data_IF_041170734076
#
_entry.id   IF_041170734076
#
_cell.length_a   1.000
_cell.length_b   1.000
_cell.length_c   1.000
_cell.angle_alpha   90.00
_cell.angle_beta   90.00
_cell.angle_gamma   90.00
#
_symmetry.space_group_name_H-M   'P 1'
#
loop_
_entity.id
_entity.type
_entity.pdbx_description
1 polymer ?
#
# COMPACT_ATOMS: atom_id res chain seq x y z
N UNK A 1 -2.42 -15.45 74.76
CA UNK A 1 -0.90 -15.31 74.70
C UNK A 1 -1.13 -13.80 74.12
N UNK A 2 -0.81 -12.76 74.82
CA UNK A 2 -0.35 -11.53 74.54
C UNK A 2 1.20 -11.31 73.86
N UNK A 3 0.78 -10.06 72.92
CA UNK A 3 1.97 -9.06 73.14
C UNK A 3 1.96 -8.46 72.46
N UNK A 4 1.46 -6.70 72.86
CA UNK A 4 2.07 -5.56 72.12
C UNK A 4 3.25 -5.62 71.58
N UNK A 5 3.92 -4.38 70.63
CA UNK A 5 4.44 -3.43 71.40
C UNK A 5 4.41 -2.70 70.22
N UNK A 6 4.40 -0.89 70.81
CA UNK A 6 4.29 0.05 69.79
C UNK A 6 6.11 0.81 69.77
N UNK A 7 6.28 1.40 69.32
CA UNK A 7 7.11 2.84 69.59
C UNK A 7 7.52 3.61 68.28
N UNK A 8 6.71 4.92 68.03
CA UNK A 8 7.81 6.25 67.32
C UNK A 8 8.51 6.70 68.25
N UNK A 9 9.73 7.34 67.54
CA UNK A 9 10.25 8.66 68.35
C UNK A 9 11.09 9.08 67.07
N UNK A 10 10.76 10.55 67.12
CA UNK A 10 11.11 11.96 66.53
C UNK A 10 12.86 11.86 66.67
N UNK A 11 13.59 13.13 65.70
CA UNK A 11 14.53 14.16 65.27
C UNK A 11 14.92 14.46 66.87
N UNK A 12 15.82 15.07 67.00
CA UNK A 12 16.83 16.09 66.09
C UNK A 12 18.69 16.44 66.67
N UNK A 13 18.93 17.14 65.32
CA UNK A 13 20.05 18.62 65.99
C UNK A 13 21.14 18.26 64.62
N UNK A 14 21.87 19.48 64.40
CA UNK A 14 22.87 20.16 63.54
C UNK A 14 24.53 19.68 64.22
N UNK A 15 25.34 19.53 63.48
CA UNK A 15 26.68 20.33 63.10
C UNK A 15 27.63 20.13 62.51
N UNK A 16 27.48 20.60 61.45
CA UNK A 16 29.18 21.68 61.41
C UNK A 16 30.33 20.77 61.46
N UNK A 17 31.10 20.30 60.19
CA UNK A 17 32.41 20.84 59.78
C UNK A 17 32.90 21.04 58.53
N UNK A 18 33.53 22.17 58.41
CA UNK A 18 34.54 22.62 57.20
C UNK A 18 35.69 22.03 57.05
N UNK A 19 35.77 21.81 55.50
CA UNK A 19 37.08 21.39 55.09
C UNK A 19 37.17 21.71 53.79
N UNK A 20 37.58 23.13 52.92
CA UNK A 20 38.47 23.38 52.19
C UNK A 20 38.69 22.14 50.86
N UNK A 21 38.37 22.98 49.78
CA UNK A 21 39.11 22.94 48.18
C UNK A 21 39.45 21.61 47.63
N UNK A 22 39.10 21.41 46.72
CA UNK A 22 39.69 21.06 45.39
C UNK A 22 39.43 21.76 44.26
N UNK A 23 39.67 22.60 43.75
CA UNK A 23 39.42 23.23 42.24
C UNK A 23 39.47 21.93 41.41
N UNK A 24 38.43 20.96 40.47
CA UNK A 24 38.23 20.50 39.70
C UNK A 24 38.10 21.23 38.48
N UNK A 25 38.86 22.20 37.51
CA UNK A 25 38.31 22.84 36.13
C UNK A 25 38.43 21.78 35.00
N UNK A 26 36.74 21.35 35.28
CA UNK A 26 35.73 20.78 34.63
C UNK A 26 35.53 21.99 32.82
N UNK A 27 36.54 22.04 32.30
CA UNK A 27 36.11 22.96 30.96
C UNK A 27 34.54 22.15 30.85
N UNK A 28 33.84 22.85 30.63
CA UNK A 28 32.22 22.95 30.02
C UNK A 28 32.20 22.76 28.55
N UNK A 29 31.84 22.17 27.45
CA UNK A 29 32.11 21.74 26.30
C UNK A 29 31.20 23.17 25.74
N UNK A 30 31.98 23.83 25.31
CA UNK A 30 30.98 25.09 25.20
C UNK A 30 29.71 24.83 23.99
N UNK A 31 28.54 25.29 24.41
CA UNK A 31 26.98 24.72 23.56
C UNK A 31 27.48 25.45 22.63
N UNK A 32 27.11 24.18 21.60
CA UNK A 32 26.99 24.75 20.34
C UNK A 32 25.28 24.90 19.67
N UNK A 33 25.23 26.41 19.23
CA UNK A 33 23.93 26.15 19.42
C UNK A 33 22.87 25.54 18.32
N UNK A 34 21.86 25.06 18.43
CA UNK A 34 21.24 24.09 17.75
C UNK A 34 20.67 23.80 16.16
N UNK A 35 21.12 25.40 15.72
CA UNK A 35 21.05 25.80 14.02
C UNK A 35 21.79 24.94 13.61
N UNK A 36 23.33 24.62 14.14
CA UNK A 36 24.22 24.31 13.09
C UNK A 36 24.38 22.92 12.19
N UNK A 37 23.62 21.74 13.21
CA UNK A 37 22.96 20.79 12.48
C UNK A 37 22.43 20.52 11.18
N UNK A 38 21.44 21.86 11.84
CA UNK A 38 20.59 21.63 10.17
C UNK A 38 20.92 22.42 9.10
N UNK A 39 22.00 23.55 9.29
CA UNK A 39 22.60 24.14 8.44
C UNK A 39 23.61 23.26 7.20
N UNK A 40 24.20 22.05 8.34
CA UNK A 40 25.24 21.56 7.75
C UNK A 40 24.61 20.24 6.70
N UNK A 41 23.30 19.79 7.29
CA UNK A 41 22.74 18.99 6.41
C UNK A 41 21.65 19.60 5.02
N UNK A 42 21.81 20.87 5.04
CA UNK A 42 21.32 21.22 3.85
C UNK A 42 22.61 21.68 3.11
N UNK A 43 23.83 22.08 3.85
CA UNK A 43 24.43 22.18 2.96
C UNK A 43 25.27 20.58 2.29
N UNK A 44 24.80 19.61 2.99
CA UNK A 44 25.05 18.25 2.13
C UNK A 44 24.19 18.00 1.33
N UNK A 45 23.14 18.06 1.36
CA UNK A 45 21.57 17.50 0.57
C UNK A 45 21.89 18.52 -0.93
N UNK A 46 22.38 20.16 -0.57
CA UNK A 46 22.84 20.29 -2.10
C UNK A 46 23.76 20.41 -2.76
N UNK A 47 24.64 19.69 -2.09
CA UNK A 47 26.11 19.21 -2.78
C UNK A 47 25.71 17.76 -3.50
N UNK A 48 24.86 16.63 -2.90
CA UNK A 48 24.61 15.86 -3.44
C UNK A 48 23.93 16.02 -4.51
N UNK A 49 22.49 16.85 -4.79
CA UNK A 49 21.98 17.32 -5.82
C UNK A 49 22.55 18.23 -7.04
N UNK A 50 23.49 18.58 -6.70
CA UNK A 50 24.36 18.67 -7.64
C UNK A 50 25.58 18.45 -8.21
N UNK A 51 25.85 17.44 -7.40
CA UNK A 51 26.56 16.12 -8.34
C UNK A 51 25.67 15.13 -8.92
N UNK A 52 24.65 14.98 -8.57
CA UNK A 52 23.51 14.18 -9.27
C UNK A 52 23.00 14.91 -10.68
N UNK A 53 22.95 16.32 -10.49
CA UNK A 53 22.30 16.71 -11.44
C UNK A 53 23.87 17.25 -12.87
N UNK A 54 24.62 17.42 -12.26
CA UNK A 54 26.13 16.73 -12.62
C UNK A 54 26.28 15.96 -13.35
N UNK A 55 26.21 14.47 -12.74
CA UNK A 55 26.78 13.10 -13.53
C UNK A 55 25.36 12.97 -14.35
N UNK A 56 24.42 13.46 -14.29
CA UNK A 56 23.11 13.41 -15.71
C UNK A 56 23.40 14.01 -17.05
N UNK A 57 24.13 15.45 -16.42
CA UNK A 57 24.51 16.42 -17.53
C UNK A 57 25.41 15.65 -18.83
N UNK A 58 26.70 15.05 -17.73
CA UNK A 58 27.53 14.82 -18.30
C UNK A 58 27.78 12.81 -18.80
N UNK A 59 26.92 12.05 -18.23
CA UNK A 59 26.62 10.89 -18.78
C UNK A 59 25.76 10.66 -19.54
N UNK A 60 24.68 11.58 -19.87
CA UNK A 60 23.50 11.63 -21.10
C UNK A 60 23.23 13.03 -21.77
N UNK A 61 24.33 12.90 -22.75
CA UNK A 61 24.10 14.49 -23.88
C UNK A 61 23.19 13.81 -24.46
N UNK A 62 22.23 14.63 -24.42
CA UNK A 62 20.96 14.28 -25.00
C UNK A 62 20.71 14.38 -26.64
N UNK A 63 20.48 13.51 -27.45
CA UNK A 63 20.57 13.18 -28.99
C UNK A 63 19.05 14.28 -29.33
N UNK A 64 18.99 15.80 -28.97
CA UNK A 64 18.07 16.13 -29.84
C UNK A 64 17.97 15.94 -31.59
N UNK A 65 17.63 14.71 -31.90
CA UNK A 65 17.54 14.75 -33.12
C UNK A 65 16.13 15.02 -33.91
N UNK A 66 15.96 16.09 -34.43
CA UNK A 66 14.16 16.51 -35.04
C UNK A 66 14.02 15.34 -35.80
N UNK A 67 12.75 14.36 -35.87
CA UNK A 67 12.24 13.93 -36.71
C UNK A 67 11.88 14.47 -38.08
N UNK A 68 12.10 14.31 -39.32
CA UNK A 68 11.69 14.61 -40.05
C UNK A 68 10.18 14.74 -40.95
N UNK A 69 9.56 15.99 -41.18
CA UNK A 69 8.25 15.74 -41.40
C UNK A 69 8.17 14.84 -42.79
N UNK A 70 6.94 14.24 -43.27
CA UNK A 70 6.71 13.88 -44.62
C UNK A 70 5.68 15.03 -45.33
N UNK A 71 6.37 15.30 -46.35
CA UNK A 71 6.22 16.17 -47.54
C UNK A 71 4.66 15.24 -48.41
N UNK A 72 3.91 16.32 -48.59
CA UNK A 72 2.93 16.26 -49.34
C UNK A 72 2.87 16.69 -50.81
N UNK A 73 2.84 16.14 -51.66
CA UNK A 73 2.58 16.20 -52.85
C UNK A 73 1.59 15.09 -54.21
N UNK A 74 0.19 15.68 -54.53
CA UNK A 74 0.45 15.62 -56.25
C UNK A 74 -0.17 14.02 -56.98
N UNK A 75 -1.36 14.18 -56.74
CA UNK A 75 -2.19 13.74 -57.71
C UNK A 75 -1.64 13.29 -59.12
N UNK A 76 -1.71 12.51 -59.85
CA UNK A 76 -2.50 12.26 -61.34
C UNK A 76 -2.83 10.95 -62.07
N UNK A 77 -3.50 10.65 -62.43
CA UNK A 77 -4.96 10.17 -63.44
C UNK A 77 -4.57 8.64 -64.04
N UNK A 78 -5.86 8.20 -63.80
CA UNK A 78 -6.21 6.87 -64.55
C UNK A 78 -5.59 7.03 -65.86
N UNK A 79 -6.31 5.51 -66.43
CA UNK A 79 -6.82 4.43 -66.04
C UNK A 79 -7.23 2.61 -65.95
N UNK A 80 -8.21 1.97 -66.04
CA UNK A 80 -8.98 1.11 -67.10
C UNK A 80 -8.34 -0.16 -66.54
N UNK A 81 -8.74 -1.24 -65.97
CA UNK A 81 -9.95 -1.87 -65.89
C UNK A 81 -10.41 -3.31 -65.13
N UNK A 82 -11.27 -3.97 -64.90
CA UNK A 82 -11.90 -4.55 -63.72
C UNK A 82 -11.72 -6.06 -63.14
N UNK A 83 -11.40 -6.32 -62.09
CA UNK A 83 -11.72 -7.72 -60.96
C UNK A 83 -12.30 -7.35 -59.93
N UNK A 84 -13.32 -8.37 -59.59
CA UNK A 84 -13.96 -8.53 -58.64
C UNK A 84 -13.85 -8.82 -56.98
N UNK A 85 -14.02 -7.81 -56.24
CA UNK A 85 -14.31 -8.64 -54.97
C UNK A 85 -15.38 -7.58 -54.08
N UNK A 86 -16.50 -9.12 -54.09
CA UNK A 86 -17.30 -8.40 -53.25
C UNK A 86 -17.08 -7.66 -51.48
N UNK A 87 -17.96 -6.33 -51.44
CA UNK A 87 -17.78 -5.79 -50.06
C UNK A 87 -18.88 -6.35 -49.39
N UNK A 88 -17.92 -6.85 -48.12
CA UNK A 88 -18.67 -6.73 -46.76
C UNK A 88 -17.61 -5.87 -45.69
N UNK A 89 -18.87 -4.96 -45.23
CA UNK A 89 -18.27 -3.56 -44.19
C UNK A 89 -18.31 -4.73 -42.84
N UNK A 90 -17.18 -4.91 -42.07
CA UNK A 90 -17.36 -5.06 -41.05
C UNK A 90 -16.72 -3.33 -40.22
N UNK A 91 -17.89 -3.11 -39.78
CA UNK A 91 -17.61 -2.00 -38.95
C UNK A 91 -16.53 -2.20 -37.48
N UNK A 92 -16.00 -0.82 -37.49
CA UNK A 92 -15.04 -1.16 -36.62
C UNK A 92 -15.92 -1.07 -35.39
N UNK A 93 -16.19 -2.04 -34.43
CA UNK A 93 -16.55 -1.98 -33.38
C UNK A 93 -15.67 -1.27 -32.07
N UNK A 94 -16.02 -0.27 -31.62
CA UNK A 94 -16.23 0.59 -30.90
C UNK A 94 -15.72 -0.74 -29.27
N UNK A 95 -14.58 0.10 -28.66
CA UNK A 95 -14.62 -0.83 -27.50
C UNK A 95 -16.50 -1.13 -27.16
N UNK A 96 -16.26 -2.25 -26.98
CA UNK A 96 -17.75 -2.60 -25.88
C UNK A 96 -17.24 -2.09 -24.44
N UNK A 97 -17.97 -1.65 -24.15
CA UNK A 97 -18.14 -1.01 -22.22
C UNK A 97 -18.49 -2.66 -21.72
N UNK A 98 -17.56 -3.38 -21.09
CA UNK A 98 -17.91 -4.31 -20.61
C UNK A 98 -19.25 -3.94 -19.55
N UNK A 99 -20.45 -4.37 -19.68
CA UNK A 99 -21.96 -3.96 -18.67
C UNK A 99 -21.34 -4.55 -17.51
N UNK A 100 -20.18 -4.99 -17.23
CA UNK A 100 -20.13 -5.40 -15.70
C UNK A 100 -19.18 -4.53 -15.18
N UNK A 101 -18.56 -3.31 -15.68
CA UNK A 101 -17.47 -3.18 -14.98
C UNK A 101 -18.34 -2.04 -13.92
N UNK A 102 -18.08 -1.47 -12.38
CA UNK A 102 -18.26 -1.11 -11.80
C UNK A 102 -17.83 0.02 -11.85
N UNK A 103 -16.54 0.66 -12.59
CA UNK A 103 -15.39 2.32 -12.96
C UNK A 103 -15.58 1.72 -14.43
N UNK A 104 -15.57 3.14 -14.97
CA UNK A 104 -15.45 3.71 -16.28
C UNK A 104 -13.77 3.26 -16.89
N UNK A 105 -12.99 3.37 -15.81
CA UNK A 105 -11.79 3.11 -15.45
C UNK A 105 -11.00 1.54 -16.29
N UNK A 106 -11.81 0.77 -15.27
CA UNK A 106 -11.64 -0.87 -16.00
C UNK A 106 -11.89 -1.15 -17.10
N UNK A 107 -12.34 -0.20 -18.03
CA UNK A 107 -12.16 -0.64 -19.87
C UNK A 107 -10.81 -0.65 -20.23
N UNK A 108 -9.76 0.24 -19.52
CA UNK A 108 -8.72 -0.08 -20.38
C UNK A 108 -7.50 -1.07 -19.46
N UNK A 109 -8.55 -1.34 -18.87
CA UNK A 109 -7.24 -2.85 -17.90
C UNK A 109 -7.03 -3.82 -18.62
N UNK A 110 -5.92 -4.80 -18.76
CA UNK A 110 -5.64 -5.88 -18.91
C UNK A 110 -6.63 -7.10 -18.49
N UNK A 111 -7.78 -7.77 -19.08
CA UNK A 111 -8.44 -8.37 -18.74
C UNK A 111 -7.79 -9.87 -19.40
N UNK A 112 -7.03 -10.04 -19.91
CA UNK A 112 -6.24 -11.81 -20.44
C UNK A 112 -6.10 -12.44 -19.20
N UNK A 113 -6.47 -13.95 -19.75
CA UNK A 113 -6.54 -14.68 -18.24
C UNK A 113 -4.93 -14.76 -17.83
N UNK A 114 -4.50 -13.74 -17.27
CA UNK A 114 -3.47 -13.85 -16.82
C UNK A 114 -3.14 -14.83 -14.88
N UNK A 115 -3.36 -15.87 -15.23
CA UNK A 115 -2.67 -17.12 -13.86
C UNK A 115 -1.30 -16.53 -13.09
N UNK A 116 -2.14 -16.44 -11.64
CA UNK A 116 -1.06 -16.24 -10.55
C UNK A 116 -0.85 -17.55 -9.73
N UNK A 117 -0.94 -18.59 -10.15
CA UNK A 117 -1.29 -20.07 -9.18
C UNK A 117 0.19 -20.19 -9.00
N UNK A 118 1.13 -19.72 -10.33
CA UNK A 118 2.67 -20.30 -10.38
C UNK A 118 3.61 -18.92 -10.43
N UNK A 119 3.76 -17.96 -11.54
CA UNK A 119 3.72 -16.95 -11.20
C UNK A 119 3.66 -15.50 -10.63
N UNK A 120 3.92 -14.97 -10.36
CA UNK A 120 3.87 -13.41 -9.15
C UNK A 120 3.18 -12.84 -11.41
N UNK A 121 2.40 -12.12 -11.17
CA UNK A 121 1.83 -10.75 -12.08
C UNK A 121 2.66 -9.50 -11.75
N UNK A 122 3.09 -9.12 -13.28
CA UNK A 122 3.73 -7.64 -13.17
C UNK A 122 3.32 -6.67 -12.36
N UNK A 123 3.89 -6.04 -11.48
CA UNK A 123 3.65 -4.77 -10.93
C UNK A 123 4.30 -3.60 -11.37
N UNK A 124 3.67 -2.76 -12.09
CA UNK A 124 4.25 -1.55 -12.36
C UNK A 124 4.47 -0.50 -11.78
N UNK A 125 4.34 -0.31 -10.26
CA UNK A 125 4.61 0.46 -9.13
C UNK A 125 4.00 -0.01 -7.72
N UNK A 126 4.87 0.18 -6.55
CA UNK A 126 4.38 0.10 -5.63
C UNK A 126 3.71 1.58 -4.97
N UNK A 127 3.09 1.68 -4.82
CA UNK A 127 2.45 3.21 -4.58
C UNK A 127 1.79 3.19 -3.02
N UNK A 128 1.85 4.47 -2.06
CA UNK A 128 2.14 4.93 -1.19
C UNK A 128 -0.20 4.59 -1.19
N UNK A 129 -0.29 3.84 0.01
CA UNK A 129 -1.73 3.38 -0.13
C UNK A 129 -2.14 2.77 1.64
N UNK A 130 -3.15 3.33 2.39
CA UNK A 130 -3.43 2.94 3.94
C UNK A 130 -2.62 3.52 4.62
N UNK A 131 -2.02 1.99 5.36
CA UNK A 131 -0.40 1.68 6.33
C UNK A 131 0.15 1.30 5.38
N UNK A 132 0.75 1.21 4.39
CA UNK A 132 1.82 0.46 3.54
C UNK A 132 2.03 1.53 1.73
N UNK A 133 2.92 0.50 0.95
CA UNK A 133 2.80 0.64 -0.65
C UNK A 133 1.82 -0.36 -1.15
N UNK A 134 0.97 -0.06 -1.51
CA UNK A 134 0.14 -1.26 -3.03
C UNK A 134 0.38 -1.76 -3.93
N UNK A 135 0.32 -2.41 -4.44
CA UNK A 135 0.75 -2.60 -6.22
C UNK A 135 -0.10 -2.15 -6.98
N UNK A 136 0.50 -1.52 -8.21
CA UNK A 136 -0.57 -0.90 -9.10
C UNK A 136 -0.25 -1.23 -10.31
N UNK A 137 -0.79 -1.70 -11.45
CA UNK A 137 -0.99 -2.70 -12.69
C UNK A 137 -1.48 -2.11 -13.60
N UNK A 138 -1.63 -2.98 -14.63
CA UNK A 138 -2.39 -3.05 -16.06
C UNK A 138 -3.96 -3.84 -15.34
N UNK A 139 -3.24 -4.94 -14.23
CA UNK A 139 -4.75 -5.20 -13.62
C UNK A 139 -5.76 -4.21 -12.55
N UNK A 140 -5.52 -3.24 -11.92
CA UNK A 140 -6.46 -2.89 -11.32
C UNK A 140 -5.74 -1.64 -10.39
N UNK A 141 -6.51 -0.99 -9.39
CA UNK A 141 -6.42 -0.22 -8.77
C UNK A 141 -6.45 1.39 -9.73
N UNK A 142 -7.30 1.50 -10.48
CA UNK A 142 -7.43 2.66 -11.72
C UNK A 142 -8.17 3.73 -10.69
N UNK A 143 -9.38 3.42 -10.23
CA UNK A 143 -10.22 4.42 -9.54
C UNK A 143 -9.71 4.59 -8.12
N UNK A 144 -9.13 5.96 -7.64
CA UNK A 144 -9.14 6.32 -6.23
C UNK A 144 -9.60 6.85 -5.58
N UNK A 145 -10.10 6.62 -4.62
CA UNK A 145 -11.32 7.32 -3.48
C UNK A 145 -11.19 8.29 -3.12
N UNK A 146 -11.88 8.87 -2.37
CA UNK A 146 -10.74 10.05 -1.93
C UNK A 146 -10.37 9.79 -0.90
N UNK A 147 -10.59 8.94 0.60
CA UNK A 147 -9.42 8.01 1.31
C UNK A 147 -8.47 7.97 0.92
N UNK A 148 -7.96 7.57 -0.63
CA UNK A 148 -6.58 7.07 -0.65
C UNK A 148 -6.95 5.66 -1.17
N UNK A 149 -7.77 5.11 -1.04
CA UNK A 149 -8.48 3.45 -1.21
C UNK A 149 -8.34 3.80 -3.03
N UNK A 150 -7.88 2.64 -3.15
CA UNK A 150 -7.82 1.75 -4.99
C UNK A 150 -8.41 1.04 -5.18
N UNK A 151 -9.82 1.23 -6.00
CA UNK A 151 -10.57 0.55 -6.46
C UNK A 151 -10.47 -0.04 -7.86
N UNK A 152 -11.16 -0.65 -8.42
CA UNK A 152 -11.52 -0.62 -9.75
C UNK A 152 -10.53 -1.76 -10.40
N UNK A 153 -10.63 -2.79 -10.25
CA UNK A 153 -9.39 -4.33 -10.61
C UNK A 153 -10.36 -4.82 -11.85
N UNK A 154 -9.51 -5.30 -12.58
CA UNK A 154 -9.64 -6.59 -13.82
C UNK A 154 -10.31 -7.74 -12.93
N UNK A 155 -11.37 -8.20 -14.08
CA UNK A 155 -12.10 -9.45 -13.39
C UNK A 155 -11.65 -10.79 -14.10
N UNK A 156 -10.35 -10.72 -13.30
CA UNK A 156 -9.78 -11.91 -13.37
C UNK A 156 -8.82 -12.22 -12.48
N UNK A 157 -7.89 -13.82 -12.26
CA UNK A 157 -7.37 -13.54 -11.62
C UNK A 157 -5.74 -12.86 -10.71
N UNK A 158 -5.33 -11.99 -11.92
CA UNK A 158 -4.29 -10.78 -11.27
C UNK A 158 -5.36 -10.08 -11.04
N UNK A 159 -6.15 -9.19 -11.65
CA UNK A 159 -6.95 -8.15 -10.58
C UNK A 159 -7.46 -9.21 -9.18
N UNK A 160 -7.91 -10.13 -8.57
CA UNK A 160 -7.88 -10.84 -7.71
C UNK A 160 -7.32 -10.15 -6.33
N UNK A 161 -5.77 -10.78 -6.95
CA UNK A 161 -4.86 -10.96 -6.21
C UNK A 161 -4.35 -8.91 -6.26
N UNK A 162 -4.07 -8.56 -7.02
CA UNK A 162 -4.36 -7.32 -7.05
C UNK A 162 -5.27 -6.43 -5.84
N UNK A 163 -6.69 -6.74 -6.00
CA UNK A 163 -7.28 -5.96 -5.08
C UNK A 163 -6.94 -6.76 -3.85
N UNK A 164 -6.57 -7.99 -3.21
CA UNK A 164 -6.04 -8.73 -2.07
C UNK A 164 -5.33 -8.15 -1.05
N UNK A 165 -4.10 -7.69 -1.79
CA UNK A 165 -3.14 -7.00 -1.45
C UNK A 165 -3.14 -5.56 -1.43
N UNK A 166 -4.11 -4.92 -2.01
CA UNK A 166 -4.99 -3.80 -1.50
C UNK A 166 -5.07 -3.35 -0.46
N UNK A 167 -6.03 -4.21 -0.45
CA UNK A 167 -7.36 -4.34 0.66
C UNK A 167 -6.58 -4.71 1.84
N UNK A 168 -5.27 -5.83 2.27
CA UNK A 168 -4.89 -5.96 3.52
C UNK A 168 -4.49 -4.43 4.23
N UNK A 169 -3.94 -3.98 3.21
CA UNK A 169 -3.29 -2.87 4.02
C UNK A 169 -3.97 -1.20 3.56
N UNK A 170 -5.25 -1.02 2.93
CA UNK A 170 -5.67 0.10 2.34
C UNK A 170 -7.49 0.26 2.69
N UNK A 171 -8.03 -0.95 3.40
CA UNK A 171 -9.57 -1.22 3.74
C UNK A 171 -9.14 -0.75 5.18
N UNK A 172 -9.75 0.39 6.05
CA UNK A 172 -10.00 0.97 7.08
C UNK A 172 -11.16 1.98 7.11
N UNK A 173 -12.25 1.14 7.36
CA UNK A 173 -13.53 2.07 7.91
C UNK A 173 -13.28 3.26 8.97
N UNK A 174 -12.48 2.71 9.78
CA UNK A 174 -12.19 4.12 10.84
C UNK A 174 -11.45 4.71 10.75
N UNK A 175 -11.19 4.62 10.14
CA UNK A 175 -9.65 6.33 10.14
C UNK A 175 -9.97 7.63 9.75
N UNK A 176 -11.42 7.79 9.08
CA UNK A 176 -12.30 8.74 8.56
C UNK A 176 -13.71 9.02 8.17
N UNK A 177 -14.22 9.46 7.86
CA UNK A 177 -15.64 9.29 7.42
C UNK A 177 -15.39 9.20 5.64
N UNK A 178 -14.55 10.11 4.88
CA UNK A 178 -13.98 9.78 3.78
C UNK A 178 -13.54 7.80 3.64
N UNK A 179 -13.12 7.49 4.72
CA UNK A 179 -12.56 5.65 4.48
C UNK A 179 -13.82 4.88 4.69
N UNK A 180 -15.12 5.65 5.70
CA UNK A 180 -16.10 4.92 5.62
C UNK A 180 -16.81 4.84 4.35
N UNK A 181 -17.42 5.79 3.56
CA UNK A 181 -17.47 5.59 2.58
C UNK A 181 -17.03 4.16 1.40
N UNK A 182 -16.15 3.97 1.63
CA UNK A 182 -15.32 2.61 0.62
C UNK A 182 -16.02 0.85 1.63
N UNK A 183 -16.34 1.34 2.18
CA UNK A 183 -17.61 -0.23 2.74
C UNK A 183 -18.24 -0.55 1.44
N UNK A 184 -19.32 0.41 0.92
CA UNK A 184 -19.99 -0.33 0.26
C UNK A 184 -19.18 -0.99 -1.21
N UNK A 185 -18.03 -0.40 -1.34
CA UNK A 185 -17.66 -0.72 -2.56
C UNK A 185 -16.26 -1.49 -2.40
N UNK A 186 -15.74 -1.64 -1.32
CA UNK A 186 -14.60 -2.49 -1.10
C UNK A 186 -14.73 -3.60 -0.21
N UNK A 187 -15.66 -4.06 0.61
CA UNK A 187 -16.80 -5.08 0.98
C UNK A 187 -17.78 -5.31 1.04
N UNK A 188 -17.77 -6.78 0.67
CA UNK A 188 -18.78 -7.55 0.32
C UNK A 188 -20.04 -7.61 1.03
N UNK A 189 -21.69 -7.40 0.28
CA UNK A 189 -22.46 -7.50 0.93
C UNK A 189 -22.82 -8.38 2.17
N UNK A 190 -23.24 -7.67 3.17
CA UNK A 190 -23.66 -9.27 4.13
C UNK A 190 -23.54 -8.32 5.31
N UNK A 191 -23.77 -9.60 6.83
CA UNK A 191 -24.02 -8.99 8.13
C UNK A 191 -22.96 -8.76 8.41
N UNK A 192 -21.74 -9.25 8.50
CA UNK A 192 -20.22 -8.87 8.88
C UNK A 192 -20.00 -7.20 8.24
N UNK A 193 -20.42 -7.22 6.94
CA UNK A 193 -20.31 -5.86 6.74
C UNK A 193 -20.69 -5.06 7.52
N UNK A 194 -22.19 -4.91 7.84
CA UNK A 194 -22.46 -3.85 8.48
C UNK A 194 -22.14 -3.90 9.72
N UNK A 195 -21.81 -5.25 10.36
CA UNK A 195 -21.26 -4.58 11.62
C UNK A 195 -19.73 -4.43 11.92
N UNK A 196 -18.73 -4.22 10.67
CA UNK A 196 -17.84 -3.83 10.32
C UNK A 196 -17.98 -2.48 10.39
N UNK A 197 -18.81 -1.64 9.52
CA UNK A 197 -19.15 -0.36 9.26
C UNK A 197 -19.87 -0.05 10.76
N UNK A 198 -20.34 -0.47 11.66
CA UNK A 198 -20.95 0.07 13.05
C UNK A 198 -19.84 -0.11 14.02
N UNK A 199 -18.79 -0.84 14.17
CA UNK A 199 -17.78 -0.68 14.84
C UNK A 199 -16.94 0.29 14.23
N UNK A 200 -16.65 0.22 13.09
CA UNK A 200 -15.31 1.49 12.46
C UNK A 200 -16.11 2.70 13.13
N UNK A 201 -17.45 3.30 12.98
CA UNK A 201 -17.88 4.56 13.43
C UNK A 201 -18.18 4.20 15.31
N UNK A 202 -18.16 3.52 15.98
CA UNK A 202 -18.14 3.61 16.89
C UNK A 202 -16.76 3.89 17.25
N UNK A 203 -15.57 3.26 16.75
CA UNK A 203 -13.85 3.63 16.88
C UNK A 203 -14.45 5.12 16.43
N UNK A 204 -14.65 5.91 15.47
CA UNK A 204 -14.84 6.98 14.82
C UNK A 204 -15.49 8.21 15.78
N UNK A 205 -16.42 7.79 16.81
CA UNK A 205 -17.13 8.15 17.94
C UNK A 205 -17.00 8.30 19.02
N UNK A 206 -15.03 7.35 19.28
CA UNK A 206 -14.52 7.19 20.92
C UNK A 206 -14.81 6.36 21.67
N UNK A 207 -16.04 5.64 21.39
CA UNK A 207 -16.56 4.13 22.10
C UNK A 207 -15.69 3.03 21.64
N UNK A 208 -14.77 3.07 21.01
CA UNK A 208 -14.06 1.56 21.06
C UNK A 208 -12.89 2.02 20.36
N UNK A 209 -11.94 1.12 21.13
CA UNK A 209 -10.39 1.52 20.69
C UNK A 209 -10.06 1.23 19.67
N UNK A 210 -9.17 2.00 18.28
CA UNK A 210 -8.75 1.39 17.57
C UNK A 210 -7.30 0.63 17.58
N UNK A 211 -7.41 -0.23 16.50
CA UNK A 211 -6.03 -0.49 16.67
C UNK A 211 -5.03 0.24 16.10
N UNK A 212 -3.61 0.12 16.41
CA UNK A 212 -2.84 1.54 15.98
C UNK A 212 -2.14 1.37 14.57
N UNK A 213 -2.49 0.68 14.09
CA UNK A 213 -2.08 0.06 12.61
C UNK A 213 -0.65 0.23 12.48
N UNK A 214 0.90 0.11 13.51
CA UNK A 214 1.90 -0.22 13.46
C UNK A 214 2.36 -0.85 13.00
N UNK A 215 1.78 -1.97 13.08
CA UNK A 215 2.24 -3.79 12.66
C UNK A 215 1.82 -3.35 11.28
N UNK A 216 1.08 -3.21 10.29
CA UNK A 216 0.80 -2.82 9.15
C UNK A 216 2.10 -1.88 8.25
N UNK A 217 2.01 -0.83 9.26
CA UNK A 217 2.55 0.41 8.58
C UNK A 217 4.23 -0.08 8.86
N UNK A 218 5.00 -1.14 9.20
CA UNK A 218 6.02 -1.57 9.74
C UNK A 218 6.53 -2.89 8.30
N UNK A 219 5.08 -3.64 8.11
CA UNK A 219 5.41 -5.06 7.42
C UNK A 219 5.98 -4.72 5.92
N UNK A 220 6.29 -5.81 4.99
CA UNK A 220 6.34 -5.76 4.23
C UNK A 220 6.07 -7.15 3.47
N UNK A 221 5.20 -6.49 2.51
CA UNK A 221 4.95 -7.97 1.33
C UNK A 221 5.77 -8.39 0.81
N UNK A 222 5.94 -10.07 1.09
CA UNK A 222 7.31 -10.35 0.55
C UNK A 222 6.70 -11.99 -0.72
N UNK A 223 5.33 -11.85 -0.23
CA UNK A 223 4.64 -12.84 -1.42
C UNK A 223 3.36 -13.44 -1.11
N UNK A 224 3.02 -14.22 -1.54
CA UNK A 224 1.40 -14.73 -1.58
C UNK A 224 1.85 -16.22 -2.00
N UNK A 225 0.55 -16.98 -1.75
CA UNK A 225 0.13 -18.11 -1.86
C UNK A 225 -1.32 -18.12 -2.55
N UNK A 226 -1.81 -18.49 -3.35
CA UNK A 226 -3.35 -18.84 -4.03
C UNK A 226 -3.99 -19.99 -3.29
N UNK A 227 -4.87 -20.24 -2.48
CA UNK A 227 -5.74 -20.83 -1.81
C UNK A 227 -6.77 -21.51 -3.20
N UNK A 228 -7.79 -20.57 -3.59
CA UNK A 228 -8.62 -21.15 -4.78
C UNK A 228 -8.67 -19.30 -5.46
N UNK A 229 -9.59 -19.94 -6.46
CA UNK A 229 -9.60 -18.88 -8.09
C UNK A 229 -10.79 -19.31 -8.79
N UNK A 230 -11.82 -18.67 -9.11
CA UNK A 230 -12.91 -18.46 -9.85
C UNK A 230 -13.23 -17.15 -10.42
N UNK A 231 -14.00 -16.69 -11.49
CA UNK A 231 -14.40 -15.56 -12.17
C UNK A 231 -15.08 -14.90 -11.01
N UNK A 232 -15.87 -15.77 -9.98
CA UNK A 232 -16.52 -15.18 -9.05
C UNK A 232 -16.20 -15.00 -7.47
N UNK A 233 -14.90 -15.59 -7.15
CA UNK A 233 -14.65 -15.52 -5.72
C UNK A 233 -13.20 -16.01 -5.83
N UNK A 234 -12.10 -15.31 -4.99
CA UNK A 234 -10.99 -15.61 -4.78
C UNK A 234 -10.45 -15.52 -3.66
N UNK A 235 -9.24 -16.33 -3.06
CA UNK A 235 -8.81 -16.66 -1.50
C UNK A 235 -7.25 -16.67 -1.68
N UNK A 236 -6.34 -15.67 -1.26
CA UNK A 236 -5.07 -15.66 -0.55
C UNK A 236 -4.46 -15.77 0.48
N UNK A 237 -3.25 -16.48 0.76
CA UNK A 237 -2.39 -16.05 1.50
C UNK A 237 -1.36 -15.13 1.42
N UNK A 238 -1.55 -13.77 1.86
CA UNK A 238 -0.75 -12.95 1.76
C UNK A 238 0.69 -13.10 3.02
N UNK A 239 2.05 -13.15 2.61
CA UNK A 239 2.94 -13.41 3.43
C UNK A 239 3.54 -12.12 3.65
N UNK A 240 3.66 -11.38 4.52
CA UNK A 240 4.52 -10.54 5.43
C UNK A 240 5.80 -10.91 6.29
N UNK A 241 6.51 -9.97 5.76
CA UNK A 241 7.70 -9.54 7.12
C UNK A 241 7.43 -8.36 8.11
N UNK A 242 7.42 -8.70 9.27
CA UNK A 242 6.96 -7.86 9.75
C UNK A 242 8.28 -7.82 11.47
N UNK A 243 8.27 -6.37 11.67
CA UNK A 243 9.54 -6.22 12.44
C UNK A 243 8.79 -6.83 14.52
N UNK A 244 9.71 -7.33 15.06
CA UNK A 244 9.87 -7.70 16.35
C UNK A 244 10.64 -7.04 17.08
N UNK A 245 9.89 -6.50 18.50
CA UNK A 245 10.54 -6.07 19.02
C UNK A 245 11.93 -6.07 19.74
N UNK A 246 12.23 -7.49 19.32
CA UNK A 246 13.61 -8.06 19.98
C UNK A 246 14.71 -7.38 18.31
N UNK A 247 14.21 -6.96 17.55
CA UNK A 247 15.13 -6.82 16.43
C UNK A 247 15.16 -7.99 15.32
N UNK A 248 14.47 -8.80 15.62
CA UNK A 248 14.47 -10.14 14.66
C UNK A 248 13.15 -9.39 13.73
N UNK A 249 12.97 -10.45 12.71
CA UNK A 249 12.18 -10.53 11.64
C UNK A 249 11.22 -11.66 11.46
N UNK A 250 9.98 -11.20 11.71
CA UNK A 250 9.03 -12.36 11.99
C UNK A 250 7.99 -12.50 10.88
N UNK A 251 7.66 -13.24 10.46
CA UNK A 251 6.35 -13.63 9.16
C UNK A 251 5.39 -14.00 9.91
N UNK A 252 4.15 -13.30 8.50
CA UNK A 252 2.97 -13.81 9.43
C UNK A 252 1.95 -13.73 8.10
N UNK A 253 0.87 -14.98 8.12
CA UNK A 253 0.10 -15.10 6.96
C UNK A 253 -0.92 -14.07 7.39
N UNK A 254 -1.58 -13.74 6.24
CA UNK A 254 -2.87 -12.87 6.08
C UNK A 254 -4.02 -13.77 4.91
N UNK A 255 -4.99 -14.03 5.63
CA UNK A 255 -5.56 -14.40 4.52
C UNK A 255 -6.68 -13.74 4.01
N UNK A 256 -6.94 -13.03 2.90
CA UNK A 256 -7.72 -12.02 1.77
C UNK A 256 -8.86 -12.97 1.46
N UNK A 257 -9.80 -13.02 1.42
CA UNK A 257 -11.04 -13.63 0.25
C UNK A 257 -11.73 -12.55 -0.15
N UNK A 258 -11.94 -12.82 -1.38
CA UNK A 258 -12.45 -11.66 -2.12
C UNK A 258 -14.03 -12.37 -3.07
N UNK A 259 -14.58 -11.44 -3.16
CA UNK A 259 -15.89 -12.04 -4.21
C UNK A 259 -16.08 -11.13 -5.25
N UNK A 260 -16.67 -11.21 -6.41
CA UNK A 260 -17.08 -10.37 -7.96
C UNK A 260 -17.87 -9.99 -7.00
N UNK A 261 -18.26 -8.50 -7.01
CA UNK A 261 -19.77 -8.15 -6.74
C UNK A 261 -19.84 -6.86 -6.73
N UNK A 262 -21.22 -6.34 -7.75
CA UNK A 262 -21.45 -5.21 -8.48
C UNK A 262 -20.08 -4.51 -9.56
N UNK A 263 -19.27 -5.41 -10.08
CA UNK A 263 -18.84 -5.14 -11.14
C UNK A 263 -16.91 -4.93 -10.87
N UNK A 264 -17.07 -5.21 -9.50
CA UNK A 264 -15.51 -5.27 -8.95
C UNK A 264 -15.22 -6.25 -7.92
N UNK A 265 -14.07 -6.68 -7.64
CA UNK A 265 -13.10 -7.49 -6.41
C UNK A 265 -13.69 -6.87 -5.29
N UNK A 266 -14.49 -7.22 -4.59
CA UNK A 266 -14.60 -6.76 -2.68
C UNK A 266 -14.54 -7.91 -1.61
N UNK A 267 -13.58 -7.33 -0.83
CA UNK A 267 -13.15 -8.23 0.08
C UNK A 267 -14.28 -8.54 1.26
N UNK A 268 -14.03 -10.25 1.11
CA UNK A 268 -15.28 -11.27 2.10
C UNK A 268 -14.65 -10.93 3.44
N UNK A 269 -15.31 -10.44 4.31
CA UNK A 269 -14.99 -10.37 5.64
C UNK A 269 -14.83 -11.68 6.27
N UNK A 270 -13.66 -12.17 6.82
CA UNK A 270 -13.26 -12.79 8.19
C UNK A 270 -14.65 -13.46 8.94
N UNK A 271 -15.14 -11.76 9.30
CA UNK A 271 -15.80 -11.85 10.41
C UNK A 271 -16.73 -10.57 10.44
N UNK A 272 -17.53 -10.04 11.26
CA UNK A 272 -18.24 -9.02 11.40
C UNK A 272 -17.59 -7.89 12.86
N UNK A 273 -16.04 -8.61 12.48
CA UNK A 273 -15.31 -7.38 13.93
C UNK A 273 -13.92 -7.73 12.90
N UNK A 274 -13.57 -8.73 12.18
CA UNK A 274 -12.33 -8.75 11.77
C UNK A 274 -12.52 -9.02 9.86
N UNK A 275 -11.63 -8.14 9.43
CA UNK A 275 -11.45 -8.11 8.02
C UNK A 275 -10.95 -9.00 7.36
N UNK A 276 -9.88 -9.23 7.96
CA UNK A 276 -9.24 -10.52 7.48
C UNK A 276 -8.78 -11.51 8.32
N UNK A 277 -8.34 -12.62 8.86
CA UNK A 277 -7.16 -13.84 9.65
C UNK A 277 -6.17 -13.33 9.28
N UNK A 278 -5.53 -13.63 10.38
CA UNK A 278 -3.59 -13.57 10.14
C UNK A 278 -3.22 -14.63 11.32
N UNK A 279 -2.08 -15.17 10.79
CA UNK A 279 -1.52 -16.24 11.41
C UNK A 279 -0.01 -16.11 11.48
N UNK A 280 0.83 -16.70 12.21
CA UNK A 280 2.40 -17.37 12.66
C UNK A 280 2.59 -17.96 10.84
N UNK A 281 3.50 -17.25 10.01
CA UNK A 281 3.63 -18.03 8.94
C UNK A 281 4.62 -19.45 9.20
N UNK A 282 3.77 -20.38 8.67
CA UNK A 282 5.21 -21.82 9.23
C UNK A 282 5.56 -22.35 8.64
N UNK A 283 6.33 -21.81 7.31
CA UNK A 283 7.49 -22.12 6.26
C UNK A 283 6.32 -23.07 4.99
N UNK A 284 5.18 -22.39 4.91
CA UNK A 284 4.41 -23.23 3.37
C UNK A 284 4.77 -22.57 2.46
N UNK A 285 5.03 -23.29 1.48
CA UNK A 285 5.37 -22.20 -0.32
C UNK A 285 4.65 -21.05 -0.36
N UNK A 286 5.09 -19.94 -0.88
CA UNK A 286 4.75 -19.59 -1.44
C UNK A 286 5.52 -18.06 -2.62
N UNK A 287 4.70 -17.81 -3.75
CA UNK A 287 5.14 -17.49 -4.62
C UNK A 287 5.69 -15.78 -4.23
N UNK A 288 7.37 -15.57 -4.53
CA UNK A 288 7.66 -14.28 -4.09
C UNK A 288 7.58 -12.93 -4.93
N UNK A 289 6.80 -12.52 -4.60
CA UNK A 289 6.20 -10.73 -4.75
C UNK A 289 5.95 -9.59 -3.60
N UNK A 290 6.38 -8.75 -3.75
CA UNK A 290 6.13 -7.91 -2.91
C UNK A 290 6.61 -6.44 -3.94
N UNK A 291 7.29 -5.44 -3.02
CA UNK A 291 7.90 -4.12 -3.20
C UNK A 291 9.40 -4.95 -3.22
N UNK A 292 10.47 -5.18 -4.37
CA UNK A 292 12.01 -5.29 -4.24
C UNK A 292 12.58 -4.16 -3.44
N UNK A 293 13.21 -4.42 -2.63
CA UNK A 293 14.85 -3.76 -1.98
C UNK A 293 15.67 -3.62 -2.71
#
# INVERSE_FOLDING_TARGET
MDCNYLSNNAYPSDREKDTMSTQDTTQEPKARPKWFGAAVMLLALVLVGLLAWGLRVFLFPSNDEPAAEPTNAATQTAPSSPASASASASATAGPVADADAAWDCQTDLNNDDASVADNAPAVEEWVAGGYNVIPFSEFGGCEKRPSGLRVGFAHNEAGALMAAATYAMAIDPSASEEAADNVEVAIAEGPDRDRLAEKAKRIRDGLEQAADGTASAASTLIGYAQDFYSEEAASYRLIYEVPSSNGLVGQVSVQADLLWEDGDWKLDPASGTELMTSDLYQGQPYIEWGPKS
#
